data_IF_463870315239
#
_entry.id   IF_463870315239
#
_cell.length_a   1.000
_cell.length_b   1.000
_cell.length_c   1.000
_cell.angle_alpha   90.00
_cell.angle_beta   90.00
_cell.angle_gamma   90.00
#
_symmetry.space_group_name_H-M   'P 1'
#
loop_
_entity.id
_entity.type
_entity.pdbx_description
1 polymer ?
#
# COMPACT_ATOMS: atom_id res chain seq x y z
N UNK A 1 2.24 -2.56 18.72
CA UNK A 1 2.86 -2.09 18.11
C UNK A 1 3.43 -0.29 18.08
N UNK A 2 4.65 0.01 17.82
CA UNK A 2 5.05 1.41 18.21
C UNK A 2 3.90 2.24 17.45
N UNK A 3 3.54 3.29 17.70
CA UNK A 3 2.68 4.27 16.60
C UNK A 3 3.89 4.48 15.82
N UNK A 4 2.83 4.76 14.66
CA UNK A 4 3.45 5.23 13.64
C UNK A 4 3.30 7.09 13.33
N UNK A 5 3.77 7.98 12.99
CA UNK A 5 4.10 9.44 12.90
C UNK A 5 3.65 9.85 11.05
N UNK A 6 3.80 9.01 10.57
CA UNK A 6 3.21 9.34 8.68
C UNK A 6 2.83 7.55 8.28
N UNK A 7 1.97 7.29 7.75
CA UNK A 7 1.08 6.68 6.65
C UNK A 7 1.24 7.13 5.72
N UNK A 8 1.47 6.52 4.44
CA UNK A 8 0.89 6.73 2.97
C UNK A 8 0.64 5.48 2.15
N UNK A 9 0.14 5.81 1.02
CA UNK A 9 -0.23 4.97 0.43
C UNK A 9 -0.32 5.03 -0.94
N UNK A 10 0.34 4.15 -1.82
CA UNK A 10 0.76 3.98 -3.05
C UNK A 10 1.17 2.97 -3.85
N UNK A 11 1.74 3.53 -4.79
CA UNK A 11 1.92 2.11 -5.90
C UNK A 11 3.83 2.06 -5.94
N UNK A 12 4.44 1.06 -5.52
CA UNK A 12 5.43 0.80 -5.96
C UNK A 12 6.23 -0.26 -6.32
N UNK A 13 7.46 0.37 -7.68
CA UNK A 13 7.64 0.17 -9.24
C UNK A 13 9.00 -0.36 -9.22
N UNK A 14 9.03 -1.17 -10.07
CA UNK A 14 11.11 -1.38 -10.34
C UNK A 14 11.04 -0.17 -11.12
N UNK A 15 12.03 0.57 -10.67
CA UNK A 15 12.87 1.32 -11.81
C UNK A 15 13.92 1.01 -12.70
N UNK A 16 13.78 0.55 -13.97
CA UNK A 16 15.02 0.10 -14.62
C UNK A 16 15.81 1.66 -15.53
N UNK A 17 17.11 1.87 -15.04
CA UNK A 17 17.79 3.34 -15.49
C UNK A 17 18.96 2.67 -16.72
N UNK A 18 18.72 3.22 -17.39
CA UNK A 18 19.43 2.86 -18.62
C UNK A 18 20.69 3.28 -18.18
N UNK A 19 22.09 2.43 -18.34
CA UNK A 19 23.30 2.29 -17.99
C UNK A 19 23.96 3.56 -19.03
N UNK A 20 23.95 3.50 -20.03
CA UNK A 20 24.36 4.31 -21.20
C UNK A 20 23.10 4.88 -22.36
N UNK A 21 23.48 6.71 -22.15
CA UNK A 21 22.59 7.36 -22.76
C UNK A 21 22.10 6.61 -24.35
N UNK A 22 20.97 7.36 -24.70
CA UNK A 22 20.17 7.22 -26.20
C UNK A 22 18.62 7.12 -25.91
N UNK A 23 18.48 6.37 -26.77
CA UNK A 23 17.07 5.80 -27.36
C UNK A 23 16.93 4.08 -26.18
N UNK A 24 16.06 4.63 -25.35
CA UNK A 24 15.58 2.83 -24.29
C UNK A 24 15.80 2.12 -25.44
N UNK A 25 15.14 1.51 -26.69
CA UNK A 25 15.15 0.23 -27.65
C UNK A 25 16.61 0.13 -27.80
N UNK A 26 17.73 0.62 -27.80
CA UNK A 26 19.05 0.48 -28.17
C UNK A 26 19.37 0.26 -26.52
N UNK A 27 19.33 0.32 -25.75
CA UNK A 27 20.10 0.05 -24.41
C UNK A 27 19.96 -1.66 -23.97
N UNK A 28 21.03 -2.27 -23.79
CA UNK A 28 20.80 -4.06 -23.19
C UNK A 28 20.89 -3.77 -21.57
N UNK A 29 21.91 -2.94 -20.94
CA UNK A 29 21.91 -3.28 -19.74
C UNK A 29 21.15 -2.09 -18.73
N UNK A 30 20.86 -2.35 -17.79
CA UNK A 30 19.74 -1.57 -16.75
C UNK A 30 20.70 -1.43 -15.29
N UNK A 31 20.25 -0.84 -14.82
CA UNK A 31 20.54 -0.76 -13.49
C UNK A 31 18.82 -0.90 -12.52
N UNK A 32 18.94 -1.38 -11.35
CA UNK A 32 17.25 -1.90 -10.88
C UNK A 32 17.36 -0.90 -9.52
N UNK A 33 16.31 0.18 -9.64
CA UNK A 33 15.54 1.01 -8.73
C UNK A 33 14.88 0.80 -8.10
N UNK A 34 14.02 0.89 -6.84
CA UNK A 34 12.85 0.89 -6.34
C UNK A 34 12.08 2.39 -6.31
N UNK A 35 11.31 2.81 -6.95
CA UNK A 35 10.48 3.96 -6.97
C UNK A 35 8.98 3.95 -6.74
N UNK A 36 8.30 5.30 -6.62
CA UNK A 36 7.51 5.30 -5.96
C UNK A 36 7.36 6.74 -5.54
N UNK A 37 6.44 7.74 -5.20
CA UNK A 37 6.01 8.49 -4.79
C UNK A 37 5.92 9.25 -3.58
N UNK A 38 5.08 8.02 -3.26
CA UNK A 38 4.87 7.95 -2.08
C UNK A 38 6.03 7.21 -0.99
N UNK A 39 6.42 5.85 -1.42
CA UNK A 39 7.72 5.56 -1.09
C UNK A 39 8.82 6.59 -0.98
N UNK A 40 8.91 6.85 -1.80
CA UNK A 40 10.29 7.94 -1.65
C UNK A 40 10.15 8.97 -0.53
N UNK A 41 8.97 9.42 -0.19
CA UNK A 41 8.34 10.26 0.66
C UNK A 41 8.11 10.14 2.25
N UNK A 42 7.94 8.38 2.27
CA UNK A 42 8.19 7.85 3.40
C UNK A 42 9.76 7.13 3.88
N UNK A 43 10.26 7.22 2.83
CA UNK A 43 11.68 7.13 3.07
C UNK A 43 12.68 8.43 3.51
N UNK A 44 12.45 9.78 2.76
CA UNK A 44 12.59 10.59 2.92
C UNK A 44 12.36 11.17 4.99
N UNK A 45 11.34 11.06 5.03
CA UNK A 45 10.71 11.20 6.64
C UNK A 45 11.52 10.28 7.36
N UNK A 46 11.57 8.76 7.29
CA UNK A 46 12.07 7.67 7.85
C UNK A 46 13.83 8.20 7.98
N UNK A 47 14.21 8.60 7.02
CA UNK A 47 15.88 9.28 6.84
C UNK A 47 15.44 10.35 7.82
N UNK A 48 15.23 11.04 7.91
CA UNK A 48 14.44 12.50 8.86
C UNK A 48 14.31 12.21 10.33
N UNK A 49 14.23 10.82 10.82
CA UNK A 49 14.00 10.36 12.10
C UNK A 49 12.52 10.22 12.12
N UNK A 50 11.69 10.34 11.49
CA UNK A 50 10.29 9.60 11.98
C UNK A 50 10.06 8.35 11.58
N UNK A 51 8.67 7.63 12.80
CA UNK A 51 8.51 6.54 11.70
C UNK A 51 7.03 6.69 10.93
N UNK A 52 7.90 6.00 9.80
CA UNK A 52 6.88 6.11 8.31
C UNK A 52 6.08 4.43 8.26
N UNK A 53 5.32 3.68 7.86
CA UNK A 53 4.39 3.40 6.68
C UNK A 53 3.72 3.48 5.92
N UNK A 54 3.93 2.30 4.73
CA UNK A 54 3.29 2.67 3.45
C UNK A 54 2.64 1.24 2.90
N UNK A 55 1.20 1.50 3.12
CA UNK A 55 0.23 0.96 2.11
C UNK A 55 0.62 1.05 1.12
N UNK A 56 0.87 -0.68 0.11
CA UNK A 56 1.07 -0.67 -1.39
C UNK A 56 0.43 -2.10 -1.80
N UNK A 57 0.75 -2.65 -2.57
CA UNK A 57 1.03 -4.21 -3.07
C UNK A 57 2.24 -4.45 -4.06
N UNK A 58 2.62 -5.56 -3.99
CA UNK A 58 3.81 -5.94 -5.01
C UNK A 58 3.67 -7.42 -5.14
N UNK A 59 4.10 -8.05 -6.12
CA UNK A 59 3.84 -9.18 -6.95
C UNK A 59 4.46 -10.29 -6.06
N UNK A 60 4.29 -11.31 -5.97
CA UNK A 60 4.69 -12.45 -5.33
C UNK A 60 6.19 -13.30 -6.00
N UNK A 61 6.93 -12.50 -6.04
CA UNK A 61 8.15 -12.70 -7.17
C UNK A 61 9.27 -12.03 -6.71
N UNK A 62 10.21 -12.05 -7.62
CA UNK A 62 11.70 -11.57 -7.01
C UNK A 62 11.95 -9.62 -6.63
N UNK A 63 10.78 -9.22 -7.87
CA UNK A 63 10.60 -7.58 -8.14
C UNK A 63 9.80 -7.18 -6.13
N UNK A 64 8.90 -7.91 -6.30
CA UNK A 64 8.61 -7.59 -5.25
C UNK A 64 9.36 -7.95 -3.82
N UNK A 65 9.87 -9.33 -4.07
CA UNK A 65 10.75 -9.39 -2.56
C UNK A 65 11.34 -7.87 -2.52
N UNK A 66 12.69 -7.88 -3.75
CA UNK A 66 13.07 -6.43 -3.79
C UNK A 66 12.38 -5.12 -3.28
N UNK A 67 11.67 -5.02 -3.76
CA UNK A 67 11.15 -3.75 -3.35
C UNK A 67 10.69 -3.63 -1.75
N UNK A 68 10.35 -4.46 -1.06
CA UNK A 68 10.24 -5.15 0.48
C UNK A 68 11.19 -5.06 1.12
N UNK A 69 12.50 -5.77 0.75
CA UNK A 69 14.19 -5.18 1.39
C UNK A 69 14.38 -4.01 1.20
N UNK A 70 13.83 -3.30 -0.04
CA UNK A 70 14.82 -1.89 -0.18
C UNK A 70 13.89 -1.08 0.59
N UNK A 71 12.18 -1.03 1.00
CA UNK A 71 11.63 -0.25 1.89
C UNK A 71 12.12 -0.48 3.56
N UNK A 72 12.15 -1.92 3.55
CA UNK A 72 12.51 -2.27 5.30
C UNK A 72 13.66 -1.92 5.64
N UNK A 73 14.83 -1.89 4.90
CA UNK A 73 16.46 -1.27 4.74
C UNK A 73 15.97 0.52 5.20
N UNK A 74 15.40 0.89 4.57
CA UNK A 74 15.66 2.55 4.57
C UNK A 74 14.20 2.76 5.91
N UNK A 75 13.58 1.73 6.27
CA UNK A 75 13.36 2.01 8.24
C UNK A 75 11.51 2.08 7.85
N UNK A 76 11.14 1.75 6.24
CA UNK A 76 9.41 1.85 6.11
C UNK A 76 9.16 0.67 6.38
N UNK A 77 8.01 0.80 7.06
CA UNK A 77 7.59 -0.39 7.44
C UNK A 77 6.04 -0.31 6.08
N UNK A 78 6.37 -1.58 5.46
CA UNK A 78 5.46 -1.97 4.59
C UNK A 78 4.07 -2.67 4.82
N UNK A 79 2.92 -2.56 4.25
CA UNK A 79 1.60 -2.96 4.60
C UNK A 79 1.01 -3.28 3.11
N UNK A 80 0.90 -4.27 3.09
CA UNK A 80 -0.16 -5.06 1.90
C UNK A 80 -1.54 -4.32 1.81
N UNK A 81 -1.89 -4.50 0.47
CA UNK A 81 -3.61 -4.20 0.02
C UNK A 81 -3.91 -2.40 0.18
N UNK A 82 -3.01 -1.57 -0.61
CA UNK A 82 -3.32 -0.46 -1.31
C UNK A 82 -4.05 0.03 -1.69
N UNK A 83 -4.30 -1.17 -3.43
CA UNK A 83 -5.44 -0.70 -4.29
C UNK A 83 -6.96 -0.85 -3.72
N UNK A 84 -7.00 -2.02 -2.69
CA UNK A 84 -8.21 -2.09 -2.43
C UNK A 84 -8.61 -1.31 -1.01
N UNK A 85 -7.91 -0.49 -0.44
CA UNK A 85 -8.03 0.54 0.43
C UNK A 85 -8.79 1.64 -0.55
N UNK A 86 -7.64 2.18 -1.72
CA UNK A 86 -8.26 3.59 -2.28
C UNK A 86 -9.53 3.01 -3.30
N UNK A 87 -9.74 1.91 -3.55
CA UNK A 87 -10.61 1.54 -3.89
C UNK A 87 -12.22 1.74 -3.15
N UNK A 88 -11.91 1.35 -1.78
CA UNK A 88 -13.37 1.70 -1.03
C UNK A 88 -13.32 3.30 -0.43
N UNK A 89 -12.25 3.57 -0.08
CA UNK A 89 -11.70 5.35 0.27
C UNK A 89 -12.14 5.98 -1.12
N UNK A 90 -12.43 5.86 -2.30
CA UNK A 90 -13.14 6.71 -3.63
C UNK A 90 -14.24 6.44 -3.75
N UNK A 91 -14.87 4.96 -3.24
CA UNK A 91 -16.34 4.81 -3.29
C UNK A 91 -16.94 5.34 -2.30
N UNK A 92 -16.44 5.13 -1.56
CA UNK A 92 -17.11 5.96 -0.29
C UNK A 92 -17.32 7.38 -0.34
N UNK A 93 -16.16 8.31 -0.63
CA UNK A 93 -15.86 9.74 -0.89
C UNK A 93 -17.23 9.82 -1.97
N UNK A 94 -17.30 9.19 -2.92
CA UNK A 94 -18.14 9.42 -4.20
C UNK A 94 -19.89 9.22 -3.40
N UNK A 95 -19.75 8.00 -2.69
CA UNK A 95 -21.05 7.74 -2.27
C UNK A 95 -21.42 9.15 -0.93
N UNK A 96 -20.37 10.46 -0.72
CA UNK A 96 -20.73 11.21 0.25
C UNK A 96 -20.42 10.74 1.84
N UNK A 97 -20.02 9.69 1.47
CA UNK A 97 -19.33 9.98 3.62
C UNK A 97 -18.49 10.39 4.00
N UNK A 98 -18.46 11.17 5.11
CA UNK A 98 -17.27 11.66 6.04
C UNK A 98 -15.81 11.01 5.72
N UNK A 99 -14.97 11.87 5.44
CA UNK A 99 -13.72 11.31 5.64
C UNK A 99 -13.02 10.08 6.36
N UNK A 100 -13.93 10.09 7.98
CA UNK A 100 -13.68 9.10 9.11
C UNK A 100 -13.83 7.50 8.11
N UNK A 101 -15.44 8.01 7.92
CA UNK A 101 -15.97 6.86 7.53
C UNK A 101 -15.38 5.99 5.85
N UNK A 102 -14.68 7.29 5.48
CA UNK A 102 -14.08 6.66 3.95
C UNK A 102 -12.85 6.11 4.34
N UNK A 103 -11.59 6.82 5.87
CA UNK A 103 -10.63 5.78 6.23
C UNK A 103 -11.27 4.89 6.88
N UNK A 104 -12.40 4.45 7.46
CA UNK A 104 -12.79 3.17 7.63
C UNK A 104 -12.93 2.24 7.04
N UNK A 105 -13.75 2.52 5.74
CA UNK A 105 -13.83 1.55 4.44
C UNK A 105 -12.61 1.20 3.71
N UNK A 106 -11.71 2.48 4.04
CA UNK A 106 -10.25 1.90 3.24
C UNK A 106 -9.28 0.90 3.82
N UNK A 107 -9.54 0.82 5.16
CA UNK A 107 -8.45 0.00 6.35
C UNK A 107 -9.58 -1.24 6.08
N UNK A 108 -10.55 -1.11 6.08
CA UNK A 108 -11.40 -2.51 6.38
C UNK A 108 -11.18 -3.39 4.81
N UNK A 109 -10.99 -2.64 3.35
CA UNK A 109 -10.66 -3.51 2.16
C UNK A 109 -9.74 -3.69 2.44
N UNK A 110 -8.54 -2.88 2.72
CA UNK A 110 -7.10 -3.43 3.32
C UNK A 110 -6.64 -4.61 3.84
N UNK A 111 -7.25 -4.66 5.40
CA UNK A 111 -7.56 -5.74 5.93
C UNK A 111 -8.28 -7.06 5.25
N UNK A 112 -9.27 -6.91 4.44
CA UNK A 112 -10.03 -8.47 4.28
C UNK A 112 -8.90 -8.80 3.23
N UNK A 113 -7.77 -7.96 1.88
CA UNK A 113 -7.21 -8.11 0.90
C UNK A 113 -6.22 -8.93 1.26
N UNK A 114 -5.55 -8.65 2.74
CA UNK A 114 -4.45 -9.03 3.37
C UNK A 114 -4.50 -10.66 3.76
N UNK A 115 -5.75 -10.75 3.63
CA UNK A 115 -6.80 -12.24 4.12
C UNK A 115 -5.97 -13.46 3.29
N UNK A 116 -6.21 -13.61 2.08
CA UNK A 116 -6.22 -14.17 0.81
C UNK A 116 -4.91 -14.30 -0.22
N UNK A 117 -4.25 -15.11 -0.52
CA UNK A 117 -3.74 -15.06 -1.78
C UNK A 117 -3.58 -14.64 -3.20
N UNK A 118 -3.55 -13.45 -3.31
CA UNK A 118 -4.19 -13.05 -4.84
C UNK A 118 -3.59 -11.96 -4.68
N UNK A 119 -3.62 -11.00 -6.22
CA UNK A 119 -3.52 -9.55 -6.43
C UNK A 119 -4.67 -8.39 -6.57
N UNK A 120 -5.95 -9.27 -6.78
CA UNK A 120 -7.52 -8.65 -6.52
C UNK A 120 -8.68 -9.69 -6.29
N UNK A 121 -8.01 -10.68 -6.37
CA UNK A 121 -9.03 -11.86 -5.41
C UNK A 121 -9.56 -11.74 -3.98
N UNK A 122 -9.02 -11.05 -3.49
CA UNK A 122 -9.75 -10.42 -2.21
C UNK A 122 -10.55 -9.30 -2.13
N UNK A 123 -10.75 -8.26 -3.52
CA UNK A 123 -11.10 -6.98 -3.18
C UNK A 123 -12.78 -7.20 -3.17
N UNK A 124 -13.28 -6.89 -1.95
CA UNK A 124 -14.62 -7.14 -1.42
C UNK A 124 -15.45 -6.18 -2.11
N UNK A 125 -16.66 -7.07 -2.44
CA UNK A 125 -17.88 -5.98 -2.44
C UNK A 125 -18.24 -5.06 -1.72
N UNK A 126 -19.30 -4.23 -2.02
CA UNK A 126 -19.61 -3.36 -1.22
C UNK A 126 -20.88 -3.31 0.35
N UNK A 127 -21.02 -4.78 -0.42
CA UNK A 127 -21.95 -5.33 1.16
C UNK A 127 -21.27 -6.76 1.88
N UNK A 128 -19.77 -7.13 1.18
CA UNK A 128 -19.20 -8.06 2.35
C UNK A 128 -17.93 -6.77 2.96
N UNK A 129 -17.56 -5.81 2.34
CA UNK A 129 -17.13 -4.45 2.79
C UNK A 129 -17.84 -4.23 4.58
N UNK A 130 -19.30 -3.92 4.47
CA UNK A 130 -20.14 -3.26 5.42
C UNK A 130 -20.47 -4.21 6.24
N UNK A 131 -20.82 -5.64 5.82
CA UNK A 131 -20.73 -6.64 6.71
C UNK A 131 -19.46 -7.22 7.71
N UNK A 132 -18.08 -6.88 7.26
CA UNK A 132 -16.96 -6.97 8.18
C UNK A 132 -17.04 -5.87 8.95
N UNK A 133 -17.14 -4.44 8.55
CA UNK A 133 -17.50 -3.61 9.31
C UNK A 133 -18.25 -3.50 10.62
N UNK A 134 -19.61 -3.89 10.51
CA UNK A 134 -20.92 -4.03 11.03
C UNK A 134 -20.14 -5.29 12.05
N UNK A 135 -19.21 -6.36 11.66
CA UNK A 135 -19.31 -7.84 12.51
C UNK A 135 -17.94 -7.13 13.52
N UNK A 136 -17.38 -6.10 13.50
CA UNK A 136 -15.73 -6.21 14.27
C UNK A 136 -16.11 -4.22 15.34
N UNK A 137 -17.52 -4.12 14.93
CA UNK A 137 -17.77 -2.92 15.78
C UNK A 137 -18.86 -4.07 16.95
N UNK A 138 -19.31 -5.08 16.23
CA UNK A 138 -20.27 -6.23 17.21
C UNK A 138 -19.58 -6.65 18.56
N UNK A 139 -17.83 -6.94 18.04
CA UNK A 139 -17.22 -7.80 18.82
C UNK A 139 -15.88 -6.67 20.13
N UNK A 140 -16.15 -5.73 18.87
CA UNK A 140 -16.21 -4.33 20.23
C UNK A 140 -16.27 -4.01 21.24
N UNK A 141 -17.92 -4.55 21.20
CA UNK A 141 -18.91 -3.90 22.28
C UNK A 141 -19.31 -5.06 22.93
N UNK A 142 -18.71 -6.14 22.88
CA UNK A 142 -18.72 -7.63 23.53
C UNK A 142 -17.35 -7.94 24.37
N UNK A 143 -16.44 -6.99 24.50
CA UNK A 143 -15.22 -7.01 25.21
C UNK A 143 -14.87 -5.53 26.25
#
# INVERSE_FOLDING_TARGET
MAELDFVSLGEVMIQLNALTPGPLRSVYLFEKHVAGTEANVMVGLARLGYRTGLITRVGDDEFGIAVKNTLRGEGVDVIGAGDAFDAAFLVSYLRGYGLEECLKFGNAAGALVVMVRGDWEAIPTWDALKTFIESTETEKLLR
#
